data_IF_840643057450
#
_entry.id   IF_840643057450
#
_cell.length_a   1.000
_cell.length_b   1.000
_cell.length_c   1.000
_cell.angle_alpha   90.00
_cell.angle_beta   90.00
_cell.angle_gamma   90.00
#
_symmetry.space_group_name_H-M   'P 1'
#
loop_
_entity.id
_entity.type
_entity.pdbx_description
1 polymer ?
#
# COMPACT_ATOMS: atom_id res chain seq x y z
N UNK A 1 -12.53 10.27 4.67
CA UNK A 1 -11.66 9.31 4.09
C UNK A 1 -10.22 9.39 4.91
N UNK A 2 -9.45 8.09 5.28
CA UNK A 2 -8.27 8.10 5.80
C UNK A 2 -7.31 8.72 5.49
N UNK A 3 -5.86 9.47 6.10
CA UNK A 3 -5.17 10.58 5.29
C UNK A 3 -3.81 9.28 4.54
N UNK A 4 -3.98 8.14 5.49
CA UNK A 4 -3.09 6.83 4.79
C UNK A 4 -3.63 5.88 4.36
N UNK A 5 -3.29 5.15 3.03
CA UNK A 5 -3.66 3.89 3.20
C UNK A 5 -2.17 3.04 3.76
N UNK A 6 -2.57 1.40 3.40
CA UNK A 6 -1.76 0.64 3.84
C UNK A 6 -0.95 0.01 2.56
N UNK A 7 0.20 -0.13 2.22
CA UNK A 7 1.30 -0.61 1.19
C UNK A 7 1.41 -1.60 1.96
N UNK A 8 1.36 -2.55 0.81
CA UNK A 8 2.13 -3.91 0.79
C UNK A 8 3.11 -4.35 -0.27
N UNK A 9 3.94 -5.64 0.02
CA UNK A 9 4.54 -6.53 -1.20
C UNK A 9 5.09 -7.45 -0.45
N UNK A 10 4.97 -8.36 -2.05
CA UNK A 10 5.97 -9.38 -1.39
C UNK A 10 6.37 -9.96 -2.46
N UNK A 11 7.52 -10.78 -2.40
CA UNK A 11 8.65 -11.61 -3.35
C UNK A 11 8.31 -12.64 -3.14
N UNK A 12 8.35 -13.39 -4.74
CA UNK A 12 8.33 -14.94 -4.79
C UNK A 12 9.34 -14.89 -5.79
N UNK A 13 10.22 -16.29 -5.16
CA UNK A 13 11.25 -16.89 -6.27
C UNK A 13 10.28 -18.46 -6.43
N UNK A 14 10.64 -18.07 -7.66
CA UNK A 14 9.51 -19.50 -8.91
C UNK A 14 10.17 -20.41 -8.63
N UNK A 15 10.20 -22.05 -8.40
CA UNK A 15 10.59 -23.18 -8.86
C UNK A 15 10.93 -23.19 -10.58
N UNK A 16 10.16 -22.41 -11.66
CA UNK A 16 10.41 -22.56 -13.08
C UNK A 16 10.44 -21.38 -13.31
N UNK A 17 10.43 -21.11 -14.81
CA UNK A 17 9.64 -20.39 -15.99
C UNK A 17 8.15 -20.29 -15.70
N UNK A 18 7.64 -18.80 -16.25
CA UNK A 18 6.30 -18.61 -15.83
C UNK A 18 5.70 -19.17 -16.98
N UNK A 19 6.07 -19.38 -17.75
CA UNK A 19 5.42 -20.69 -19.21
C UNK A 19 5.54 -21.82 -18.72
N UNK A 20 6.56 -22.62 -17.95
CA UNK A 20 6.26 -24.02 -17.78
C UNK A 20 5.39 -24.87 -17.21
N UNK A 21 5.06 -25.75 -18.29
CA UNK A 21 4.21 -26.51 -17.42
C UNK A 21 3.93 -26.73 -15.33
N UNK A 22 5.05 -26.38 -14.91
CA UNK A 22 4.93 -26.25 -13.57
C UNK A 22 3.91 -24.97 -12.61
N UNK A 23 4.50 -23.92 -13.62
CA UNK A 23 3.02 -22.81 -13.24
C UNK A 23 2.39 -22.38 -14.31
N UNK A 24 1.89 -23.32 -14.42
CA UNK A 24 0.46 -23.20 -15.37
C UNK A 24 -0.48 -23.33 -14.63
N UNK A 25 -0.46 -24.20 -13.70
CA UNK A 25 -1.50 -24.28 -12.38
C UNK A 25 -1.83 -22.47 -11.98
N UNK A 26 -0.81 -21.88 -11.40
CA UNK A 26 -0.52 -20.44 -10.77
C UNK A 26 -0.98 -19.56 -11.95
N UNK A 27 -0.21 -19.69 -13.17
CA UNK A 27 -0.87 -18.67 -13.77
C UNK A 27 -2.68 -18.49 -14.53
N UNK A 28 -3.21 -20.16 -14.27
CA UNK A 28 -4.51 -20.17 -14.72
C UNK A 28 -5.54 -19.49 -13.44
N UNK A 29 -4.68 -19.16 -12.79
CA UNK A 29 -5.69 -18.52 -11.40
C UNK A 29 -5.41 -17.17 -11.57
N UNK A 30 -4.39 -16.61 -11.98
CA UNK A 30 -4.22 -14.98 -11.63
C UNK A 30 -4.92 -14.07 -11.96
N UNK A 31 -5.53 -14.21 -13.38
CA UNK A 31 -6.78 -13.43 -13.53
C UNK A 31 -7.91 -13.21 -12.51
N UNK A 32 -8.32 -14.37 -12.10
CA UNK A 32 -9.55 -14.39 -11.31
C UNK A 32 -8.99 -14.09 -9.69
N UNK A 33 -7.99 -14.66 -9.27
CA UNK A 33 -7.51 -13.61 -7.89
C UNK A 33 -6.77 -11.91 -8.66
N UNK A 34 -6.83 -11.64 -9.08
CA UNK A 34 -6.93 -10.37 -9.69
C UNK A 34 -8.32 -9.73 -9.43
N UNK A 35 -8.85 -9.93 -9.97
CA UNK A 35 -10.38 -9.96 -9.90
C UNK A 35 -11.07 -9.97 -8.32
N UNK A 36 -10.50 -11.29 -8.00
CA UNK A 36 -10.82 -10.76 -6.55
C UNK A 36 -10.35 -9.62 -5.84
N UNK A 37 -9.22 -9.24 -5.88
CA UNK A 37 -8.72 -8.38 -5.32
C UNK A 37 -9.57 -7.53 -5.64
N UNK A 38 -9.57 -6.85 -6.91
CA UNK A 38 -10.38 -5.24 -7.18
C UNK A 38 -11.97 -5.48 -7.09
N UNK A 39 -12.46 -6.39 -6.69
CA UNK A 39 -13.72 -6.47 -5.91
C UNK A 39 -13.59 -6.07 -4.13
N UNK A 40 -12.34 -6.75 -3.53
CA UNK A 40 -12.42 -6.62 -2.29
C UNK A 40 -12.54 -5.10 -1.28
N UNK A 41 -13.49 -5.33 -0.62
CA UNK A 41 -13.93 -3.80 0.28
C UNK A 41 -12.19 -3.59 0.89
N UNK A 42 -12.36 -2.62 0.38
CA UNK A 42 -10.74 -1.17 1.04
C UNK A 42 -10.11 -1.87 0.09
N UNK A 43 -9.77 -2.62 -0.85
CA UNK A 43 -9.11 -2.55 -1.89
C UNK A 43 -8.76 -1.18 -2.50
N UNK A 44 -7.31 -0.79 -2.72
CA UNK A 44 -7.22 0.76 -3.38
C UNK A 44 -6.79 0.58 -4.78
N UNK A 45 -5.71 0.02 -5.06
CA UNK A 45 -4.82 -0.35 -6.20
C UNK A 45 -3.98 -1.47 -6.05
N UNK A 46 -3.22 -1.68 -6.96
CA UNK A 46 -2.15 -2.94 -7.28
C UNK A 46 -1.16 -2.54 -8.29
N UNK A 47 0.21 -3.01 -8.80
CA UNK A 47 0.79 -2.73 -8.94
C UNK A 47 0.83 -3.78 -10.69
N UNK A 48 0.36 -3.12 -12.01
CA UNK A 48 0.74 -3.77 -13.12
C UNK A 48 1.85 -3.20 -13.78
N UNK A 49 2.60 -4.03 -14.85
CA UNK A 49 3.54 -3.98 -15.97
C UNK A 49 2.49 -2.63 -16.57
N UNK A 50 3.49 -2.39 -18.13
CA UNK A 50 3.15 -1.72 -19.03
C UNK A 50 1.79 -2.24 -19.77
N UNK A 51 1.33 -2.97 -19.60
CA UNK A 51 0.19 -3.67 -20.34
C UNK A 51 -1.27 -3.36 -19.72
N UNK A 52 -0.75 -3.14 -18.17
CA UNK A 52 -1.83 -2.77 -17.28
C UNK A 52 -2.81 -4.42 -16.55
N UNK A 53 -2.38 -5.29 -16.95
CA UNK A 53 -2.98 -6.59 -16.59
C UNK A 53 -2.57 -6.87 -15.20
N UNK A 54 -1.37 -7.26 -15.16
CA UNK A 54 -0.67 -7.88 -13.84
C UNK A 54 1.15 -7.43 -13.79
N UNK A 55 1.69 -7.86 -12.46
CA UNK A 55 2.96 -7.95 -12.47
C UNK A 55 3.94 -8.76 -12.77
N UNK A 56 3.59 -9.63 -14.07
CA UNK A 56 4.32 -10.99 -13.95
C UNK A 56 5.16 -10.26 -14.82
N UNK A 57 5.10 -9.58 -15.41
CA UNK A 57 6.11 -9.26 -16.86
C UNK A 57 7.62 -8.25 -16.00
N UNK A 58 7.05 -8.06 -14.21
CA UNK A 58 8.15 -6.63 -13.91
C UNK A 58 9.20 -7.54 -13.08
N UNK A 59 10.43 -7.40 -12.73
CA UNK A 59 11.55 -8.16 -12.05
C UNK A 59 11.92 -6.81 -11.41
N UNK A 60 12.01 -7.43 -10.01
CA UNK A 60 12.80 -6.19 -9.12
C UNK A 60 14.30 -6.71 -9.12
N UNK A 61 15.25 -7.50 -9.71
CA UNK A 61 15.89 -8.02 -10.00
C UNK A 61 16.36 -8.24 -11.10
N UNK A 62 18.13 -7.16 -12.21
CA UNK A 62 17.27 -7.60 -13.79
C UNK A 62 18.23 -8.61 -14.37
N UNK A 63 18.77 -9.36 -13.35
CA UNK A 63 19.55 -10.58 -13.55
C UNK A 63 18.59 -11.76 -13.13
N UNK A 64 17.61 -11.82 -12.59
CA UNK A 64 16.88 -12.79 -11.50
C UNK A 64 15.49 -12.95 -12.71
N UNK A 65 15.46 -13.51 -13.87
CA UNK A 65 13.80 -13.90 -14.08
C UNK A 65 13.33 -14.99 -13.55
N UNK A 66 13.37 -15.46 -12.11
CA UNK A 66 12.27 -16.41 -11.55
C UNK A 66 12.07 -15.17 -10.49
N UNK A 67 12.21 -14.24 -10.39
CA UNK A 67 11.75 -13.52 -8.93
C UNK A 67 10.55 -12.18 -8.76
N UNK A 68 9.31 -12.81 -8.74
CA UNK A 68 8.54 -12.22 -8.86
C UNK A 68 8.10 -11.18 -7.56
N UNK A 69 7.53 -9.98 -8.22
CA UNK A 69 7.11 -9.12 -7.16
C UNK A 69 5.45 -8.74 -7.46
N UNK A 70 4.95 -8.95 -6.18
CA UNK A 70 3.79 -8.09 -6.31
C UNK A 70 3.40 -6.66 -5.35
N UNK A 71 2.78 -6.03 -5.71
CA UNK A 71 2.70 -4.78 -4.78
C UNK A 71 1.19 -4.21 -4.72
N UNK A 72 0.79 -4.19 -3.68
CA UNK A 72 -0.79 -3.60 -3.61
C UNK A 72 -1.02 -2.49 -2.25
N UNK A 73 -2.46 -1.64 -2.90
CA UNK A 73 -2.97 -0.69 -1.75
C UNK A 73 -4.15 -0.76 -1.18
N UNK A 74 -3.77 -0.58 0.49
CA UNK A 74 -5.54 -1.10 0.88
C UNK A 74 -5.58 0.18 1.76
N UNK A 75 -6.73 0.10 2.33
CA UNK A 75 -7.56 1.09 3.18
C UNK A 75 -7.32 0.71 4.75
N UNK A 76 -6.91 -0.74 4.72
CA UNK A 76 -6.58 -0.93 5.81
C UNK A 76 -5.58 -2.35 6.73
N UNK A 77 -4.65 -2.61 7.68
CA UNK A 77 -4.95 -3.88 7.81
C UNK A 77 -5.51 -5.13 7.98
N UNK A 78 -6.96 -4.49 8.29
CA UNK A 78 -8.39 -5.01 8.33
C UNK A 78 -8.05 -5.67 7.07
N UNK A 79 -8.86 -4.81 6.14
CA UNK A 79 -9.74 -5.15 4.54
C UNK A 79 -8.12 -5.81 4.04
N UNK A 80 -6.72 -5.58 3.85
CA UNK A 80 -5.75 -7.11 3.35
C UNK A 80 -6.30 -7.63 4.29
N UNK A 81 -6.15 -8.14 5.60
CA UNK A 81 -6.19 -9.47 5.93
C UNK A 81 -7.35 -10.12 5.33
N UNK A 82 -8.69 -9.59 5.42
CA UNK A 82 -9.81 -10.08 4.61
C UNK A 82 -9.53 -10.91 3.74
N UNK A 83 -8.83 -10.19 2.42
CA UNK A 83 -9.06 -10.29 1.17
C UNK A 83 -7.72 -11.38 1.29
N UNK A 84 -6.43 -11.61 2.14
CA UNK A 84 -5.30 -12.41 2.30
C UNK A 84 -6.31 -13.95 3.10
N UNK A 85 -6.62 -14.11 3.75
CA UNK A 85 -7.46 -15.55 4.57
C UNK A 85 -8.75 -15.77 4.27
N UNK A 86 -9.68 -14.22 4.14
CA UNK A 86 -11.25 -14.57 3.89
C UNK A 86 -11.81 -14.94 2.53
N UNK A 87 -10.76 -14.63 1.71
CA UNK A 87 -11.61 -14.97 -0.12
C UNK A 87 -10.18 -15.91 -0.21
N UNK A 88 -10.74 -16.55 -1.88
CA UNK A 88 -10.50 -17.17 -2.84
C UNK A 88 -9.18 -17.05 -2.96
N UNK A 89 -8.22 -16.03 -2.54
CA UNK A 89 -6.78 -16.02 -2.43
C UNK A 89 -6.14 -16.84 -1.44
N UNK A 90 -6.94 -17.50 -0.47
CA UNK A 90 -6.06 -18.84 0.73
C UNK A 90 -6.09 -19.82 -0.13
N UNK A 91 -6.77 -20.25 -0.86
CA UNK A 91 -6.69 -21.43 -1.62
C UNK A 91 -5.21 -21.28 -2.43
N UNK A 92 -4.86 -20.40 -2.96
CA UNK A 92 -3.29 -20.02 -4.30
C UNK A 92 -2.23 -20.13 -2.68
N UNK A 93 -2.59 -19.45 -1.54
CA UNK A 93 -1.83 -18.91 -0.84
C UNK A 93 -1.51 -20.42 -0.32
N UNK A 94 -2.63 -21.61 -0.17
CA UNK A 94 -2.27 -22.76 0.61
C UNK A 94 -1.41 -23.87 -0.13
N UNK A 95 -1.65 -23.57 -1.61
CA UNK A 95 -0.68 -24.40 -2.64
C UNK A 95 0.45 -23.13 -2.72
N UNK A 96 0.94 -22.37 -2.35
CA UNK A 96 2.40 -21.19 -3.34
C UNK A 96 3.95 -22.39 -3.28
N UNK A 97 3.56 -23.30 -2.57
CA UNK A 97 4.65 -24.33 -2.66
C UNK A 97 5.10 -25.32 -3.72
N UNK A 98 4.32 -25.53 -4.47
CA UNK A 98 3.80 -25.96 -5.73
C UNK A 98 4.33 -25.01 -6.80
N UNK A 99 4.71 -23.63 -6.39
CA UNK A 99 5.35 -22.24 -7.49
C UNK A 99 6.07 -21.97 -7.14
N UNK A 100 6.19 -21.54 -5.78
CA UNK A 100 7.55 -20.96 -5.33
C UNK A 100 8.14 -21.59 -4.08
N UNK A 101 9.56 -21.46 -4.10
CA UNK A 101 10.44 -21.28 -3.47
C UNK A 101 10.23 -21.08 -1.99
N UNK A 102 10.13 -21.63 -0.85
CA UNK A 102 10.45 -21.19 0.48
C UNK A 102 12.03 -20.30 0.52
N UNK A 103 11.57 -19.19 0.48
CA UNK A 103 12.59 -18.04 0.61
C UNK A 103 12.80 -18.35 2.33
N UNK A 104 14.21 -18.11 2.58
CA UNK A 104 14.39 -18.28 4.37
C UNK A 104 14.19 -16.52 4.99
N UNK A 105 14.67 -15.70 3.96
CA UNK A 105 14.85 -14.14 4.21
C UNK A 105 12.81 -13.77 4.55
N UNK A 106 13.25 -12.71 4.79
CA UNK A 106 11.68 -11.96 4.61
C UNK A 106 11.54 -11.91 3.52
N UNK A 107 10.13 -12.03 2.92
CA UNK A 107 9.98 -11.64 1.65
C UNK A 107 8.52 -10.77 1.64
N UNK A 108 7.97 -10.35 2.40
CA UNK A 108 6.85 -9.39 2.84
C UNK A 108 7.08 -8.53 3.29
N UNK A 109 6.53 -7.25 3.06
CA UNK A 109 6.92 -5.98 3.99
C UNK A 109 5.16 -4.88 3.99
N UNK A 110 5.20 -4.47 4.83
CA UNK A 110 3.41 -3.64 4.98
C UNK A 110 4.03 -2.13 5.24
N UNK A 111 3.37 -0.92 4.97
CA UNK A 111 4.09 0.45 5.29
C UNK A 111 2.48 1.32 5.24
N UNK A 112 2.98 2.31 6.01
CA UNK A 112 1.98 3.11 5.88
C UNK A 112 2.12 4.11 4.43
N UNK A 113 1.49 4.81 3.62
CA UNK A 113 1.72 5.26 2.89
C UNK A 113 0.31 6.55 2.25
N UNK A 114 0.26 7.50 2.42
CA UNK A 114 -0.52 8.90 2.25
C UNK A 114 -1.58 8.32 1.32
N UNK A 115 -2.47 8.68 1.52
CA UNK A 115 -4.13 8.31 0.73
C UNK A 115 -3.73 9.00 -0.75
N UNK A 116 -4.05 7.96 -1.79
CA UNK A 116 -3.41 8.19 -2.97
C UNK A 116 -2.39 8.27 -3.81
N UNK A 117 -1.18 7.66 -2.88
CA UNK A 117 -0.09 7.32 -3.26
C UNK A 117 0.02 6.01 -3.74
N UNK A 118 1.10 5.63 -4.49
CA UNK A 118 1.22 4.47 -5.53
C UNK A 118 2.52 4.39 -5.56
N UNK A 119 3.39 3.29 -4.98
CA UNK A 119 4.18 3.09 -4.32
C UNK A 119 4.96 2.02 -5.75
N UNK A 120 6.53 2.71 -5.85
CA UNK A 120 7.00 2.45 -7.19
C UNK A 120 7.41 1.18 -6.79
N UNK A 121 8.62 -0.03 -7.65
CA UNK A 121 9.07 -1.12 -7.50
C UNK A 121 9.98 -0.63 -6.53
N UNK A 122 11.16 0.03 -6.71
CA UNK A 122 11.91 0.55 -6.00
C UNK A 122 11.80 0.82 -4.34
N UNK A 123 10.53 1.36 -4.24
CA UNK A 123 10.43 1.95 -3.20
C UNK A 123 9.89 0.53 -2.37
N UNK A 124 8.84 -0.45 -3.08
CA UNK A 124 8.47 -1.82 -2.40
C UNK A 124 9.57 -2.65 -1.85
N UNK A 125 10.91 -2.52 -3.04
CA UNK A 125 11.98 -3.52 -2.71
C UNK A 125 12.59 -2.96 -1.43
N UNK A 126 12.89 -1.34 -1.35
CA UNK A 126 13.36 -0.68 -0.41
C UNK A 126 12.56 -0.99 0.98
N UNK A 127 11.52 -1.26 1.13
CA UNK A 127 10.84 -1.99 2.89
C UNK A 127 11.42 -2.99 3.16
N UNK A 128 11.30 -4.49 1.80
CA UNK A 128 11.81 -5.35 2.20
C UNK A 128 13.31 -5.29 3.25
N UNK A 129 14.06 -4.75 2.27
CA UNK A 129 15.59 -4.34 2.74
C UNK A 129 15.70 -3.86 3.71
N UNK A 130 14.45 -2.90 4.17
CA UNK A 130 14.27 -2.38 5.86
C UNK A 130 13.93 -3.23 6.77
N UNK A 131 13.39 -4.20 6.59
CA UNK A 131 13.01 -4.79 7.33
C UNK A 131 13.95 -6.03 7.52
N UNK A 132 14.65 -6.60 6.80
CA UNK A 132 16.10 -7.33 6.42
C UNK A 132 16.95 -6.87 7.22
N UNK A 133 17.74 -5.79 6.74
CA UNK A 133 18.33 -4.72 7.60
C UNK A 133 18.55 -4.19 9.52
N UNK A 134 17.10 -4.03 9.39
CA UNK A 134 17.08 -2.82 10.30
C UNK A 134 15.90 -3.91 11.60
N UNK A 135 14.72 -4.78 10.83
CA UNK A 135 13.84 -5.75 11.59
C UNK A 135 11.97 -5.18 11.18
N UNK A 136 11.58 -5.33 11.90
CA UNK A 136 10.07 -4.54 11.91
C UNK A 136 9.79 -3.36 12.43
N UNK A 137 9.29 -2.77 11.83
CA UNK A 137 9.14 -1.69 12.59
C UNK A 137 7.84 -0.05 11.82
N UNK A 138 7.65 0.97 12.34
CA UNK A 138 6.48 1.48 11.66
C UNK A 138 6.86 2.21 10.03
N UNK A 139 8.00 1.68 9.92
CA UNK A 139 8.20 2.45 8.59
C UNK A 139 7.93 1.05 7.61
N UNK A 140 8.54 -0.42 8.64
CA UNK A 140 7.85 -1.26 7.78
C UNK A 140 7.88 -2.68 8.36
N UNK A 141 7.00 -3.06 8.10
CA UNK A 141 6.39 -4.48 8.82
C UNK A 141 5.86 -5.67 8.64
N UNK A 142 5.08 -6.68 9.20
CA UNK A 142 4.51 -7.77 8.79
C UNK A 142 3.21 -7.86 8.99
N UNK A 143 2.66 -8.80 8.99
CA UNK A 143 1.20 -9.46 9.91
C UNK A 143 1.80 -9.73 11.31
N UNK A 144 2.95 -10.29 11.23
CA UNK A 144 3.66 -10.47 12.80
C UNK A 144 3.45 -9.57 13.98
N UNK A 145 3.72 -8.43 14.40
CA UNK A 145 3.93 -7.48 14.41
C UNK A 145 3.01 -5.76 13.45
N UNK A 146 1.59 -5.72 13.42
CA UNK A 146 1.35 -4.47 12.73
C UNK A 146 1.32 -3.70 13.51
N UNK A 147 1.69 -2.63 12.40
CA UNK A 147 1.64 -0.73 13.47
C UNK A 147 0.67 0.06 12.94
N UNK A 148 0.22 0.83 14.10
CA UNK A 148 -1.15 1.66 13.54
C UNK A 148 -0.05 2.95 12.28
N UNK A 149 -1.37 3.64 11.39
CA UNK A 149 -0.98 4.66 10.62
C UNK A 149 -0.53 5.82 11.71
N UNK A 150 0.64 6.44 10.94
CA UNK A 150 1.55 7.60 11.55
C UNK A 150 0.32 8.81 12.13
N UNK A 151 0.13 9.27 12.75
CA UNK A 151 -0.75 10.46 13.21
C UNK A 151 -0.66 11.37 12.12
N UNK A 152 -2.18 11.74 11.81
CA UNK A 152 -2.33 12.92 10.74
C UNK A 152 -1.85 13.95 11.01
N UNK A 153 -1.29 14.68 10.15
CA UNK A 153 -0.87 15.90 10.28
C UNK A 153 -2.15 17.03 10.88
N UNK A 154 -2.51 17.17 11.80
CA UNK A 154 -3.24 18.47 12.28
C UNK A 154 -3.23 19.45 11.69
N UNK A 155 -4.07 19.61 10.48
CA UNK A 155 -3.54 20.35 9.24
C UNK A 155 -4.80 20.46 8.04
N UNK A 156 -6.09 20.60 8.74
CA UNK A 156 -7.37 21.41 8.02
C UNK A 156 -8.37 21.26 8.96
N UNK A 157 -8.62 21.75 10.17
CA UNK A 157 -9.53 21.74 10.79
C UNK A 157 -9.45 23.67 11.60
N UNK A 158 -9.86 24.33 10.12
CA UNK A 158 -10.71 25.46 10.57
C UNK A 158 -9.66 26.77 10.94
N UNK A 159 -9.05 27.45 10.09
CA UNK A 159 -8.54 28.41 10.92
C UNK A 159 -10.26 29.81 11.67
N UNK A 160 -9.77 29.84 13.01
CA UNK A 160 -11.26 30.87 13.38
C UNK A 160 -10.74 32.18 12.91
N UNK A 161 -11.70 32.42 11.83
CA UNK A 161 -12.02 33.91 11.59
C UNK A 161 -11.86 34.51 12.85
N UNK A 162 -10.86 35.34 13.16
CA UNK A 162 -10.62 35.98 14.03
C UNK A 162 -11.61 37.69 13.38
N UNK A 163 -12.69 37.41 14.33
CA UNK A 163 -13.52 38.79 14.81
C UNK A 163 -13.29 39.81 14.46
N UNK A 164 -12.82 40.48 13.69
CA UNK A 164 -12.18 42.07 13.77
C UNK A 164 -13.60 42.60 13.90
N UNK A 165 -14.16 42.65 15.10
CA UNK A 165 -14.91 44.14 15.80
C UNK A 165 -13.57 45.22 16.31
N UNK A 166 -13.02 46.30 15.53
CA UNK A 166 -12.75 47.55 15.74
C UNK A 166 -14.12 48.33 15.64
N UNK A 167 -14.91 48.98 17.00
CA UNK A 167 -15.06 50.08 17.24
C UNK A 167 -13.87 50.99 18.08
N UNK A 168 -13.33 51.93 17.77
CA UNK A 168 -14.40 52.91 17.96
C UNK A 168 -13.21 54.38 17.51
N UNK A 169 -14.06 55.04 16.76
CA UNK A 169 -13.11 56.63 16.50
C UNK A 169 -13.94 57.27 15.81
N UNK A 170 -15.06 57.87 16.41
CA UNK A 170 -15.82 59.62 16.55
C UNK A 170 -15.57 60.23 17.19
N UNK A 171 -14.56 61.03 17.85
CA UNK A 171 -14.70 62.38 18.56
C UNK A 171 -15.52 63.57 17.71
N UNK A 172 -16.65 64.60 18.48
CA UNK A 172 -17.43 65.42 17.75
C UNK A 172 -16.82 66.56 17.84
N UNK A 173 -16.76 67.42 16.90
CA UNK A 173 -16.54 68.32 16.66
C UNK A 173 -17.78 69.17 17.45
N UNK A 174 -17.10 70.51 17.79
CA UNK A 174 -17.75 71.50 18.46
C UNK A 174 -17.29 72.43 18.09
N UNK A 175 -18.32 73.86 17.96
CA UNK A 175 -18.23 74.96 17.16
C UNK A 175 -18.35 75.12 16.46
N UNK A 176 -19.69 76.67 15.72
CA UNK A 176 -20.35 77.26 16.22
C UNK A 176 -21.15 78.05 15.06
N UNK A 177 -22.35 78.97 15.60
CA UNK A 177 -23.32 79.55 14.29
C UNK A 177 -22.71 80.75 14.31
N UNK A 178 -22.79 81.52 12.84
CA UNK A 178 -23.25 83.06 12.63
C UNK A 178 -23.53 82.76 10.93
#
# INVERSE_FOLDING_TARGET
>A
MSDFHLAQVNVGRMLAPLDSPQLAGFVAQLHEINAVADQAPGFVWRMVDDSGADATNLRPEHDDDLLLINCSVWESVEALRNYTYRSDHLKVLARRRDWFERLADVSVAMWWVPAGHRPSMAEAMGRIALIREQGEGPEAFTFRAPHPPPPGSPGDSGHPRHDGASATEHTPAEHAPR
#
